data_IF_992771993704
#
_entry.id   IF_992771993704
#
_cell.length_a   1.000
_cell.length_b   1.000
_cell.length_c   1.000
_cell.angle_alpha   90.00
_cell.angle_beta   90.00
_cell.angle_gamma   90.00
#
_symmetry.space_group_name_H-M   'P 1'
#
loop_
_entity.id
_entity.type
_entity.pdbx_description
1 polymer ?
#
# COMPACT_ATOMS: atom_id res chain seq x y z
N UNK A 1 -73.48 -20.79 17.46
CA UNK A 1 -72.31 -21.18 18.30
C UNK A 1 -71.18 -21.18 17.04
N UNK A 2 -70.22 -19.90 16.72
CA UNK A 2 -69.10 -19.44 15.45
C UNK A 2 -69.50 -19.26 14.37
N UNK A 3 -69.09 -18.50 13.49
CA UNK A 3 -67.98 -17.37 13.60
C UNK A 3 -68.04 -16.38 12.42
N UNK A 4 -68.30 -14.92 12.88
CA UNK A 4 -68.19 -14.23 11.86
C UNK A 4 -66.78 -13.13 11.84
N UNK A 5 -66.11 -13.33 10.89
CA UNK A 5 -64.53 -12.10 10.82
C UNK A 5 -63.35 -12.95 10.72
N UNK A 6 -63.22 -13.43 9.49
CA UNK A 6 -61.67 -12.92 9.10
C UNK A 6 -61.12 -12.62 7.17
N UNK A 7 -61.39 -11.73 6.68
CA UNK A 7 -60.99 -11.22 5.97
C UNK A 7 -60.77 -9.72 5.81
N UNK A 8 -59.74 -9.70 6.32
CA UNK A 8 -59.19 -7.79 6.10
C UNK A 8 -57.73 -7.46 6.41
N UNK A 9 -56.82 -8.09 7.00
CA UNK A 9 -55.61 -8.25 7.41
C UNK A 9 -54.29 -8.87 6.67
N UNK A 10 -53.98 -9.58 5.35
CA UNK A 10 -53.45 -10.00 5.03
C UNK A 10 -52.58 -9.46 3.90
N UNK A 11 -53.74 -8.13 3.16
CA UNK A 11 -53.07 -7.82 2.17
C UNK A 11 -52.06 -6.51 2.00
N UNK A 12 -51.68 -6.29 3.04
CA UNK A 12 -51.20 -4.82 3.54
C UNK A 12 -49.66 -4.92 3.78
N UNK A 13 -49.62 -6.49 4.67
CA UNK A 13 -47.96 -7.18 5.06
C UNK A 13 -47.22 -7.23 3.64
N UNK A 14 -47.60 -7.69 2.48
CA UNK A 14 -47.33 -8.03 1.14
C UNK A 14 -46.51 -7.07 0.15
N UNK A 15 -47.53 -6.20 0.19
CA UNK A 15 -46.62 -4.48 -0.35
C UNK A 15 -45.99 -4.05 0.36
N UNK A 16 -45.73 -3.88 1.46
CA UNK A 16 -44.55 -3.73 2.55
C UNK A 16 -43.38 -4.29 2.18
N UNK A 17 -43.49 -5.68 2.32
CA UNK A 17 -42.27 -6.49 2.07
C UNK A 17 -41.51 -6.80 0.27
N UNK A 18 -42.62 -6.36 -0.69
CA UNK A 18 -42.35 -5.87 -1.95
C UNK A 18 -41.72 -5.06 -2.02
N UNK A 19 -42.29 -3.73 -1.56
CA UNK A 19 -41.62 -2.46 -1.51
C UNK A 19 -40.32 -2.17 -0.80
N UNK A 20 -39.90 -2.98 0.06
CA UNK A 20 -38.63 -2.86 0.97
C UNK A 20 -37.64 -3.70 0.13
N UNK A 21 -38.65 -4.94 -0.65
CA UNK A 21 -37.48 -5.79 -0.94
C UNK A 21 -36.85 -5.23 -2.66
N UNK A 22 -37.77 -4.17 -3.43
CA UNK A 22 -37.89 -3.73 -4.32
C UNK A 22 -36.81 -2.69 -4.01
N UNK A 23 -36.86 -1.89 -3.07
CA UNK A 23 -35.44 -0.92 -2.98
C UNK A 23 -34.44 -1.21 -2.26
N UNK A 24 -34.52 -2.07 -1.78
CA UNK A 24 -33.10 -3.13 -1.25
C UNK A 24 -32.47 -3.23 -2.66
N UNK A 25 -33.26 -4.05 -3.70
CA UNK A 25 -32.83 -4.91 -4.63
C UNK A 25 -32.10 -3.11 -5.46
N UNK A 26 -33.14 -2.31 -5.69
CA UNK A 26 -32.49 -0.82 -6.33
C UNK A 26 -31.51 -0.38 -5.83
N UNK A 27 -31.45 -0.27 -4.34
CA UNK A 27 -30.21 0.38 -3.89
C UNK A 27 -28.95 -0.87 -4.10
N UNK A 28 -29.04 -1.94 -4.69
CA UNK A 28 -27.63 -2.75 -5.02
C UNK A 28 -27.63 -2.38 -6.46
N UNK A 29 -28.57 -1.99 -7.33
CA UNK A 29 -28.80 -1.52 -8.90
C UNK A 29 -28.02 -0.39 -8.94
N UNK A 30 -28.04 0.62 -7.85
CA UNK A 30 -27.12 2.14 -7.79
C UNK A 30 -25.94 2.16 -7.33
N UNK A 31 -25.56 1.08 -7.06
CA UNK A 31 -24.02 1.22 -6.56
C UNK A 31 -23.90 2.44 -5.10
N UNK A 32 -25.15 2.20 -4.41
CA UNK A 32 -25.13 3.27 -3.48
C UNK A 32 -23.88 1.96 -2.25
N UNK A 33 -22.88 2.28 -2.05
CA UNK A 33 -22.44 1.78 -1.23
C UNK A 33 -22.88 2.46 0.04
N UNK A 34 -23.24 1.57 1.10
CA UNK A 34 -23.62 2.09 2.32
C UNK A 34 -22.17 2.16 3.19
N UNK A 35 -21.72 2.73 3.85
CA UNK A 35 -20.48 3.01 4.04
C UNK A 35 -20.74 3.67 5.76
N UNK A 36 -20.54 2.72 6.70
CA UNK A 36 -21.17 2.48 8.36
C UNK A 36 -19.82 3.24 8.94
N UNK A 37 -19.99 3.99 9.38
CA UNK A 37 -19.72 4.82 10.71
C UNK A 37 -19.88 4.63 12.28
N UNK A 38 -18.79 4.20 13.12
CA UNK A 38 -19.02 4.08 14.49
C UNK A 38 -18.42 4.90 15.00
N UNK A 39 -19.53 5.73 16.05
CA UNK A 39 -18.69 6.61 16.86
C UNK A 39 -17.96 6.63 18.01
N UNK A 40 -17.37 7.33 18.41
CA UNK A 40 -16.47 7.80 20.00
C UNK A 40 -17.20 9.24 20.37
N UNK A 41 -17.28 9.05 21.94
CA UNK A 41 -18.09 10.09 22.09
C UNK A 41 -16.84 10.80 22.60
N UNK A 42 -17.47 12.41 23.18
CA UNK A 42 -16.77 13.42 23.73
C UNK A 42 -15.31 13.07 22.73
N UNK A 43 -15.05 13.23 21.75
CA UNK A 43 -13.42 12.85 20.86
C UNK A 43 -13.49 13.79 19.90
N UNK A 44 -12.77 14.00 19.25
CA UNK A 44 -12.71 14.59 17.73
C UNK A 44 -11.21 14.38 16.89
N UNK A 45 -10.80 14.19 15.53
CA UNK A 45 -10.15 14.08 15.30
C UNK A 45 -9.56 15.37 14.41
N UNK A 46 -8.28 15.69 15.21
CA UNK A 46 -8.07 17.28 14.55
C UNK A 46 -7.30 17.80 13.23
N UNK A 47 -7.85 18.50 12.39
CA UNK A 47 -7.32 18.62 11.54
C UNK A 47 -7.27 17.63 10.89
N UNK A 48 -6.97 18.11 9.74
CA UNK A 48 -7.30 17.73 8.31
C UNK A 48 -8.59 17.37 7.68
N UNK A 49 -9.33 18.54 8.19
CA UNK A 49 -11.00 19.11 7.84
C UNK A 49 -10.96 19.51 6.69
N UNK A 50 -11.28 18.77 5.66
CA UNK A 50 -11.37 18.89 4.03
C UNK A 50 -13.00 20.36 4.36
N UNK A 51 -13.79 20.61 5.17
CA UNK A 51 -15.06 21.58 4.95
C UNK A 51 -15.84 21.14 5.85
N UNK A 52 -16.23 22.37 6.39
CA UNK A 52 -17.34 22.52 7.61
C UNK A 52 -18.45 22.81 7.76
N UNK A 53 -19.76 21.73 7.63
CA UNK A 53 -21.15 22.41 6.98
C UNK A 53 -21.96 22.64 8.86
N UNK A 54 -22.59 23.18 8.72
CA UNK A 54 -23.91 23.34 9.17
C UNK A 54 -25.05 22.95 9.08
N UNK A 55 -25.45 21.97 9.82
CA UNK A 55 -26.83 21.01 9.65
C UNK A 55 -27.97 20.87 10.60
N UNK A 56 -29.39 20.64 10.69
CA UNK A 56 -30.15 21.02 11.54
C UNK A 56 -30.00 19.46 12.17
N UNK A 57 -29.96 18.35 11.58
CA UNK A 57 -29.84 17.36 11.92
C UNK A 57 -28.18 16.17 12.04
N UNK A 58 -28.15 15.84 13.03
CA UNK A 58 -26.71 15.24 12.77
C UNK A 58 -26.53 14.35 11.72
N UNK A 59 -27.79 13.48 11.92
CA UNK A 59 -27.63 12.46 10.72
C UNK A 59 -27.23 12.86 9.39
N UNK A 60 -27.04 14.31 9.02
CA UNK A 60 -26.95 15.09 7.83
C UNK A 60 -25.14 14.66 7.28
N UNK A 61 -24.40 14.83 8.45
CA UNK A 61 -23.42 14.20 8.18
C UNK A 61 -22.60 13.45 7.88
N UNK A 62 -23.30 12.30 8.10
CA UNK A 62 -22.82 10.77 7.19
C UNK A 62 -23.24 10.69 5.81
N UNK A 63 -24.26 11.80 5.57
CA UNK A 63 -24.46 11.96 3.90
C UNK A 63 -23.36 12.94 3.08
N UNK A 64 -23.46 13.53 3.98
CA UNK A 64 -22.21 14.83 3.13
C UNK A 64 -20.56 14.33 3.14
N UNK A 65 -20.28 13.24 3.57
CA UNK A 65 -18.92 12.34 3.73
C UNK A 65 -19.34 11.48 2.04
N UNK A 66 -20.22 10.86 2.34
CA UNK A 66 -20.47 9.79 1.39
C UNK A 66 -20.66 10.87 -0.28
N UNK A 67 -21.16 11.96 -0.37
CA UNK A 67 -21.06 12.54 -1.32
C UNK A 67 -19.65 13.26 -1.87
N UNK A 68 -19.01 13.28 -1.20
CA UNK A 68 -17.72 14.11 -1.29
C UNK A 68 -16.38 12.80 -1.85
N UNK A 69 -17.22 11.44 -1.35
CA UNK A 69 -16.11 10.23 -1.44
C UNK A 69 -14.86 9.89 -0.76
N UNK A 70 -14.32 8.47 -0.75
CA UNK A 70 -13.56 8.02 0.03
C UNK A 70 -11.96 9.28 0.18
N UNK A 71 -11.55 9.57 -1.25
CA UNK A 71 -10.75 10.36 -1.62
C UNK A 71 -10.60 12.14 -0.48
N UNK A 72 -12.04 12.14 -0.27
CA UNK A 72 -12.29 14.00 0.21
C UNK A 72 -13.06 13.43 1.90
N UNK A 73 -13.49 11.98 1.97
CA UNK A 73 -14.12 12.36 3.06
C UNK A 73 -13.66 10.86 3.38
N UNK A 74 -12.99 10.23 4.77
CA UNK A 74 -13.02 9.36 5.48
C UNK A 74 -13.74 8.95 6.86
N UNK A 75 -13.84 9.88 7.46
CA UNK A 75 -14.15 10.51 8.87
C UNK A 75 -14.43 11.53 9.19
N UNK A 76 -15.60 11.71 10.06
CA UNK A 76 -16.21 13.44 10.37
C UNK A 76 -16.30 13.62 12.19
N UNK A 77 -16.33 14.95 12.45
CA UNK A 77 -16.73 15.04 13.66
C UNK A 77 -18.11 15.77 13.87
N UNK A 78 -18.97 15.81 14.73
CA UNK A 78 -19.93 16.36 14.92
C UNK A 78 -20.03 17.07 16.18
N UNK A 79 -19.86 18.71 16.09
CA UNK A 79 -20.24 19.55 17.29
C UNK A 79 -21.27 19.56 17.64
N UNK A 80 -21.50 19.54 18.72
CA UNK A 80 -22.81 19.13 20.01
C UNK A 80 -23.15 20.69 19.30
N UNK A 81 -24.80 20.65 19.52
CA UNK A 81 -25.42 22.16 19.11
C UNK A 81 -25.35 23.82 19.74
N UNK A 82 -24.94 24.67 18.96
CA UNK A 82 -24.76 25.78 19.17
C UNK A 82 -26.46 26.34 19.67
N UNK A 83 -26.11 27.25 20.82
CA UNK A 83 -27.31 28.05 21.03
C UNK A 83 -28.29 28.07 20.03
N UNK A 84 -27.95 28.25 18.50
CA UNK A 84 -28.87 28.43 17.49
C UNK A 84 -29.35 27.12 16.80
N UNK A 85 -29.54 25.80 17.16
CA UNK A 85 -29.94 24.68 17.31
C UNK A 85 -29.01 24.00 16.25
N UNK A 86 -28.28 24.35 15.77
CA UNK A 86 -27.15 23.40 14.69
C UNK A 86 -26.04 23.06 15.22
N UNK A 87 -25.59 21.80 14.67
CA UNK A 87 -25.15 20.98 14.61
C UNK A 87 -23.51 21.33 13.55
N UNK A 88 -22.95 20.91 13.98
CA UNK A 88 -21.22 21.76 12.81
C UNK A 88 -20.67 19.87 12.97
N UNK A 89 -20.36 19.73 11.11
CA UNK A 89 -19.80 18.88 10.54
C UNK A 89 -19.04 18.85 10.67
N UNK A 90 -18.20 18.44 10.62
CA UNK A 90 -16.25 18.88 9.93
C UNK A 90 -15.98 17.25 9.75
N UNK A 91 -15.75 17.41 7.99
CA UNK A 91 -15.10 16.32 7.35
C UNK A 91 -13.86 16.26 7.27
N UNK A 92 -13.19 14.74 7.02
CA UNK A 92 -12.16 14.87 7.17
C UNK A 92 -11.65 13.74 5.99
N UNK A 93 -10.49 14.16 5.68
CA UNK A 93 -10.02 13.22 4.15
C UNK A 93 -8.76 11.95 4.86
N UNK A 94 -8.94 12.03 6.49
CA UNK A 94 -8.25 10.52 7.54
C UNK A 94 -9.27 10.36 8.39
N UNK A 95 -8.63 9.50 9.04
CA UNK A 95 -9.42 8.72 10.02
C UNK A 95 -8.18 8.48 11.05
N UNK A 96 -8.81 7.81 12.88
CA UNK A 96 -7.41 7.69 13.41
C UNK A 96 -6.89 6.71 13.49
N UNK A 97 -6.69 5.91 12.54
CA UNK A 97 -6.00 4.78 12.39
C UNK A 97 -4.82 5.06 11.05
N UNK A 98 -5.50 6.00 10.45
CA UNK A 98 -3.88 6.72 9.67
C UNK A 98 -3.37 7.76 10.32
N UNK A 99 -4.20 8.57 11.51
CA UNK A 99 -3.17 10.04 12.20
C UNK A 99 -3.80 9.37 13.63
N UNK A 100 -3.86 8.51 14.24
CA UNK A 100 -3.89 8.11 15.47
C UNK A 100 -3.45 9.21 16.44
N UNK A 101 -2.52 9.85 16.65
CA UNK A 101 -1.95 11.25 17.20
C UNK A 101 -2.73 12.24 17.77
N UNK A 102 -3.44 12.31 16.06
CA UNK A 102 -4.50 13.87 16.10
C UNK A 102 -5.82 13.66 16.49
N UNK A 103 -6.16 12.28 17.52
CA UNK A 103 -7.45 12.13 18.51
C UNK A 103 -7.07 12.92 19.60
N UNK A 104 -8.02 13.52 20.01
CA UNK A 104 -8.17 14.46 21.01
C UNK A 104 -9.14 14.42 21.99
N UNK A 105 -9.19 14.45 23.08
CA UNK A 105 -10.57 14.70 23.93
C UNK A 105 -11.33 15.95 23.91
N UNK A 106 -12.33 16.01 23.21
CA UNK A 106 -13.11 16.86 22.62
C UNK A 106 -14.15 17.07 23.39
N UNK A 107 -14.79 17.28 24.34
CA UNK A 107 -16.58 17.10 25.12
C UNK A 107 -17.22 18.14 24.17
N UNK A 108 -17.31 19.11 23.41
CA UNK A 108 -18.31 19.16 22.48
C UNK A 108 -18.43 18.85 21.46
N UNK A 109 -17.37 17.18 20.90
CA UNK A 109 -17.43 16.61 19.80
C UNK A 109 -17.57 15.57 19.52
N UNK A 110 -18.41 14.80 19.03
CA UNK A 110 -18.16 13.50 18.83
C UNK A 110 -17.28 13.26 17.66
N UNK A 111 -16.65 12.04 17.77
CA UNK A 111 -16.24 11.49 16.31
C UNK A 111 -16.65 10.54 15.51
N UNK A 112 -16.72 10.43 14.50
CA UNK A 112 -17.31 9.30 13.57
C UNK A 112 -16.49 9.16 12.34
N UNK A 113 -15.65 7.84 12.26
CA UNK A 113 -14.94 6.99 11.84
C UNK A 113 -15.15 5.44 11.15
N UNK A 114 -14.48 4.95 10.20
CA UNK A 114 -14.75 3.95 9.52
C UNK A 114 -14.07 2.35 9.85
N UNK A 115 -14.75 1.43 9.87
CA UNK A 115 -13.77 0.23 10.66
C UNK A 115 -12.50 -0.30 9.79
N UNK A 116 -11.58 -0.68 10.45
CA UNK A 116 -10.30 -1.27 9.81
C UNK A 116 -10.38 -1.76 8.32
N UNK A 117 -11.22 -2.78 8.20
CA UNK A 117 -11.86 -3.78 7.14
C UNK A 117 -12.59 -2.86 6.11
N UNK A 118 -13.07 -1.77 6.60
CA UNK A 118 -13.95 -1.07 5.92
C UNK A 118 -12.72 0.27 5.13
N UNK A 119 -11.82 0.80 6.03
CA UNK A 119 -10.75 1.78 5.89
C UNK A 119 -10.00 1.21 4.87
N UNK A 120 -8.94 0.12 4.75
CA UNK A 120 -8.16 -0.77 3.72
C UNK A 120 -9.09 -0.94 2.10
N UNK A 121 -10.65 -1.22 2.74
CA UNK A 121 -11.96 -1.40 1.48
C UNK A 121 -11.81 0.50 0.42
N UNK A 122 -11.58 1.12 1.07
CA UNK A 122 -11.73 2.67 0.88
C UNK A 122 -10.48 2.96 0.10
N UNK A 123 -9.51 2.82 1.26
CA UNK A 123 -8.14 3.21 0.29
C UNK A 123 -6.65 1.87 0.21
N UNK A 124 -7.34 0.89 -0.95
CA UNK A 124 -6.74 -0.33 -1.74
C UNK A 124 -5.39 -0.20 -1.08
N UNK A 125 -4.81 1.62 -1.72
CA UNK A 125 -3.09 1.21 -2.14
C UNK A 125 -2.63 1.99 -0.83
N UNK A 126 -3.20 2.43 0.37
CA UNK A 126 -2.71 2.79 1.59
C UNK A 126 -1.45 1.26 1.86
N UNK A 127 -1.94 -0.09 2.08
CA UNK A 127 -1.48 -1.08 2.09
C UNK A 127 -0.39 -1.65 1.36
N UNK A 128 0.15 -1.00 0.13
CA UNK A 128 0.75 -1.39 -0.26
C UNK A 128 0.56 -2.74 -1.10
N UNK A 129 -0.52 -3.17 -1.87
CA UNK A 129 -0.62 -4.38 -2.34
C UNK A 129 0.18 -4.88 -3.31
N UNK A 130 0.64 -3.73 -4.19
CA UNK A 130 1.72 -4.02 -5.49
C UNK A 130 3.01 -4.39 -4.83
N UNK A 131 3.28 -5.57 -5.25
CA UNK A 131 5.43 -5.98 -4.75
C UNK A 131 6.00 -5.25 -5.38
N UNK A 132 7.46 -5.87 -5.16
CA UNK A 132 8.36 -5.20 -6.22
C UNK A 132 8.27 -3.57 -6.84
N UNK A 133 8.17 -2.94 -6.21
CA UNK A 133 8.21 -1.94 -6.87
C UNK A 133 6.47 -1.26 -7.78
N UNK A 134 5.76 -2.14 -8.03
CA UNK A 134 4.54 -2.10 -8.61
C UNK A 134 3.84 -0.40 -7.97
N UNK A 135 3.05 0.21 -9.10
CA UNK A 135 2.72 1.40 -7.83
C UNK A 135 0.78 0.62 -8.31
N UNK A 136 0.53 1.16 -7.44
CA UNK A 136 -0.94 0.57 -6.70
C UNK A 136 -1.92 2.07 -7.73
N UNK A 137 -2.91 1.54 -8.06
CA UNK A 137 -3.85 2.47 -8.86
C UNK A 137 -5.16 2.22 -8.23
N UNK A 138 -6.02 2.64 -7.86
CA UNK A 138 -7.48 2.79 -7.78
C UNK A 138 -8.03 2.75 -8.85
N UNK A 139 -9.12 1.41 -8.49
CA UNK A 139 -10.29 0.99 -9.54
C UNK A 139 -11.51 1.90 -9.79
N UNK A 140 -12.14 1.77 -10.50
CA UNK A 140 -13.51 2.34 -10.61
C UNK A 140 -14.73 1.90 -9.46
N UNK A 141 -14.44 0.70 -9.32
CA UNK A 141 -15.30 0.60 -7.73
C UNK A 141 -14.30 0.16 -6.51
N UNK A 142 -15.50 1.16 -5.27
CA UNK A 142 -14.69 0.76 -3.88
C UNK A 142 -13.74 -0.57 -3.55
N UNK A 143 -12.89 -0.51 -3.20
CA UNK A 143 -12.01 -1.92 -3.16
C UNK A 143 -11.46 -2.24 -4.18
N UNK A 144 -11.85 -1.62 -5.41
CA UNK A 144 -10.47 -1.77 -6.43
C UNK A 144 -9.40 -1.74 -6.53
N UNK A 145 -8.52 -2.20 -6.82
CA UNK A 145 -7.11 -1.70 -7.58
C UNK A 145 -6.52 -2.35 -8.27
N UNK A 146 -5.51 -1.84 -9.29
CA UNK A 146 -5.03 -2.61 -10.13
C UNK A 146 -3.57 -2.43 -9.75
N UNK A 147 -2.38 -3.01 -9.93
CA UNK A 147 -0.69 -2.81 -9.99
C UNK A 147 -0.70 -2.58 -12.03
N UNK A 148 0.30 -1.56 -11.60
CA UNK A 148 1.21 -1.05 -12.90
C UNK A 148 2.71 -1.94 -12.51
N UNK A 149 2.57 -2.87 -12.81
CA UNK A 149 4.36 -3.27 -12.62
C UNK A 149 5.04 -2.51 -13.16
N UNK A 150 6.34 -2.96 -13.12
CA UNK A 150 7.58 -1.71 -13.27
C UNK A 150 7.93 -2.68 -14.59
N UNK A 151 9.44 -2.51 -14.90
CA UNK A 151 10.44 -3.32 -16.04
C UNK A 151 10.49 -4.93 -15.63
N UNK A 152 9.55 -5.14 -16.51
CA UNK A 152 10.14 -7.08 -15.97
C UNK A 152 11.78 -7.46 -16.02
N UNK A 153 12.25 -8.26 -15.40
CA UNK A 153 13.43 -9.15 -15.32
C UNK A 153 13.26 -9.98 -16.33
N UNK A 154 13.55 -10.71 -17.29
CA UNK A 154 13.54 -11.70 -18.18
C UNK A 154 13.89 -12.86 -17.36
N UNK A 155 14.82 -13.07 -16.49
CA UNK A 155 15.23 -13.97 -15.33
C UNK A 155 13.96 -14.01 -13.95
N UNK A 156 13.25 -13.26 -13.76
CA UNK A 156 12.19 -12.97 -12.90
C UNK A 156 10.52 -12.35 -13.64
N UNK A 157 10.29 -12.91 -14.21
CA UNK A 157 8.69 -12.48 -14.75
C UNK A 157 8.07 -12.44 -13.64
N UNK A 158 7.11 -11.76 -14.00
CA UNK A 158 5.71 -11.31 -12.82
C UNK A 158 5.27 -13.00 -12.53
N UNK A 159 3.92 -13.28 -11.66
CA UNK A 159 3.78 -14.64 -11.69
C UNK A 159 2.10 -13.89 -11.24
N UNK A 160 1.76 -12.85 -11.17
CA UNK A 160 0.14 -12.43 -11.30
C UNK A 160 0.05 -10.52 -11.29
N UNK A 161 -1.31 -10.46 -11.30
CA UNK A 161 -1.23 -9.10 -11.62
C UNK A 161 -1.18 -8.16 -10.12
N UNK A 162 -0.23 -8.74 -9.25
CA UNK A 162 0.12 -7.84 -8.22
C UNK A 162 1.69 -7.94 -8.15
N UNK A 163 2.64 -7.94 -9.21
CA UNK A 163 3.44 -8.35 -9.25
C UNK A 163 4.51 -8.92 -8.66
N UNK A 164 3.83 -10.02 -8.55
CA UNK A 164 4.85 -10.84 -7.30
C UNK A 164 5.74 -11.67 -8.32
N UNK A 165 7.04 -11.79 -7.99
CA UNK A 165 7.83 -12.20 -8.31
C UNK A 165 8.23 -13.92 -8.07
N UNK A 166 8.38 -15.30 -9.14
CA UNK A 166 9.40 -16.33 -8.27
C UNK A 166 10.45 -16.30 -7.71
N UNK A 167 10.91 -16.23 -6.57
CA UNK A 167 12.28 -16.67 -5.79
C UNK A 167 12.87 -17.36 -5.43
N UNK A 168 12.45 -18.45 -5.87
CA UNK A 168 13.19 -19.67 -5.43
C UNK A 168 14.30 -20.24 -6.09
N UNK A 169 14.45 -19.44 -7.29
CA UNK A 169 16.27 -19.25 -7.37
C UNK A 169 17.27 -17.76 -7.13
N UNK A 170 16.28 -17.20 -6.00
CA UNK A 170 16.89 -15.84 -5.73
C UNK A 170 17.51 -16.48 -4.38
N UNK A 171 18.94 -16.02 -4.53
CA UNK A 171 19.91 -16.15 -3.46
C UNK A 171 20.49 -14.46 -2.99
N UNK A 172 20.23 -14.27 -1.95
CA UNK A 172 20.74 -12.91 -1.16
C UNK A 172 21.63 -13.05 -0.19
N UNK A 173 22.64 -12.42 -0.23
CA UNK A 173 23.68 -12.69 0.76
C UNK A 173 23.84 -11.82 1.62
N UNK A 174 24.16 -12.00 3.29
CA UNK A 174 24.31 -11.07 4.39
C UNK A 174 24.82 -10.07 4.09
N UNK A 175 24.48 -8.92 4.48
CA UNK A 175 24.93 -7.45 3.83
C UNK A 175 25.96 -7.27 5.25
N UNK A 176 26.84 -6.53 4.47
CA UNK A 176 28.31 -5.57 5.36
C UNK A 176 27.78 -4.38 4.80
N UNK A 177 28.07 -3.78 5.86
CA UNK A 177 27.71 -1.81 5.70
C UNK A 177 26.65 -1.56 4.55
N UNK A 178 26.15 -2.09 4.72
CA UNK A 178 24.73 -1.63 3.86
C UNK A 178 24.76 -3.13 2.40
N UNK A 179 25.81 -3.17 2.11
CA UNK A 179 26.24 -3.68 1.17
C UNK A 179 25.99 -5.41 0.72
N UNK A 180 25.18 -5.55 -0.21
CA UNK A 180 24.80 -7.48 -0.39
C UNK A 180 25.06 -7.80 -1.83
N UNK A 181 25.33 -8.93 -1.42
CA UNK A 181 25.34 -9.69 -3.18
C UNK A 181 23.87 -10.24 -3.45
N UNK A 182 23.25 -10.07 -4.65
CA UNK A 182 22.20 -10.82 -5.20
C UNK A 182 22.26 -11.43 -6.35
N UNK A 183 21.59 -12.68 -6.55
CA UNK A 183 22.06 -13.44 -7.84
C UNK A 183 20.54 -14.28 -7.70
N UNK A 184 20.53 -14.93 -9.57
CA UNK A 184 19.55 -15.59 -9.93
C UNK A 184 19.63 -16.79 -10.46
N UNK A 185 20.27 -18.15 -10.35
CA UNK A 185 21.00 -18.45 -10.37
C UNK A 185 22.82 -17.89 -10.98
N UNK A 186 23.45 -18.58 -11.68
CA UNK A 186 24.98 -18.26 -11.79
C UNK A 186 25.01 -17.17 -12.95
N UNK A 187 25.39 -15.81 -13.12
CA UNK A 187 25.34 -14.92 -13.59
C UNK A 187 24.18 -15.11 -14.94
N UNK A 188 23.52 -14.49 -14.45
CA UNK A 188 22.39 -14.21 -15.65
C UNK A 188 21.57 -12.32 -15.23
N UNK A 189 22.15 -11.96 -14.86
CA UNK A 189 21.41 -10.70 -15.05
C UNK A 189 22.02 -9.94 -15.57
N UNK A 190 21.57 -9.54 -16.99
CA UNK A 190 22.26 -8.13 -17.89
C UNK A 190 22.76 -6.62 -16.50
N UNK A 191 23.23 -5.90 -16.87
CA UNK A 191 23.38 -3.93 -15.85
C UNK A 191 21.54 -3.96 -15.33
N UNK A 192 21.27 -3.88 -16.34
CA UNK A 192 19.31 -3.30 -15.93
C UNK A 192 18.77 -4.31 -15.25
N UNK A 193 18.99 -5.52 -15.69
CA UNK A 193 18.37 -6.94 -14.51
C UNK A 193 18.41 -6.85 -13.41
N UNK A 194 20.05 -6.36 -13.01
CA UNK A 194 20.71 -6.15 -11.72
C UNK A 194 20.65 -5.08 -11.07
N UNK A 195 20.10 -4.10 -11.80
CA UNK A 195 19.55 -3.01 -11.26
C UNK A 195 18.13 -2.78 -10.55
N UNK A 196 17.71 -3.77 -11.29
CA UNK A 196 16.01 -3.99 -11.09
C UNK A 196 15.68 -4.86 -9.87
N UNK A 197 16.84 -5.86 -10.12
CA UNK A 197 16.37 -6.64 -9.17
C UNK A 197 16.84 -5.90 -7.35
N UNK A 198 17.86 -5.35 -7.94
CA UNK A 198 18.43 -4.22 -6.23
C UNK A 198 16.65 -3.63 -5.96
N UNK A 199 15.77 -2.54 -6.52
CA UNK A 199 14.66 -1.91 -6.32
C UNK A 199 13.82 -3.41 -6.05
N UNK A 200 13.71 -4.46 -6.47
CA UNK A 200 12.85 -5.55 -6.16
C UNK A 200 13.13 -5.99 -4.28
N UNK A 201 14.12 -5.52 -3.84
CA UNK A 201 15.19 -5.75 -2.93
C UNK A 201 14.63 -5.04 -1.72
N UNK A 202 13.97 -3.80 -2.41
CA UNK A 202 14.26 -2.47 -1.67
C UNK A 202 15.44 -1.78 -1.51
N UNK A 203 16.57 -2.19 -2.07
CA UNK A 203 17.81 -1.55 -2.25
C UNK A 203 17.99 -0.88 -3.53
N UNK A 204 19.23 0.03 -3.74
CA UNK A 204 19.54 0.46 -4.84
C UNK A 204 20.92 -0.33 -5.39
N UNK A 205 21.66 -0.27 -6.30
CA UNK A 205 22.40 -0.65 -7.10
C UNK A 205 23.38 -0.38 -6.16
N UNK A 206 24.57 -0.85 -5.63
CA UNK A 206 25.72 -0.26 -4.77
C UNK A 206 26.72 0.34 -5.96
N UNK A 207 27.24 2.04 -5.29
CA UNK A 207 28.11 2.22 -5.47
C UNK A 207 29.62 1.60 -5.37
N UNK A 208 30.51 2.00 -6.42
CA UNK A 208 31.91 1.62 -5.72
C UNK A 208 32.49 1.76 -4.69
N UNK A 209 31.80 3.24 -4.29
CA UNK A 209 32.50 3.55 -3.01
C UNK A 209 32.22 2.95 -1.40
N UNK A 210 30.66 2.21 -1.63
CA UNK A 210 29.70 1.42 -0.94
C UNK A 210 30.49 0.12 -0.90
N UNK A 211 30.72 -0.29 -2.28
CA UNK A 211 31.53 -1.67 -2.01
C UNK A 211 32.67 -1.63 -1.23
N UNK A 212 33.55 -0.28 -1.63
CA UNK A 212 34.91 -0.13 -1.08
C UNK A 212 34.90 0.01 0.66
N UNK A 213 33.71 0.37 1.33
CA UNK A 213 33.37 0.51 2.80
C UNK A 213 33.25 -1.00 3.11
N UNK A 214 32.61 -1.72 2.76
CA UNK A 214 31.92 -3.16 2.64
C UNK A 214 33.42 -3.74 2.82
N UNK A 215 34.45 -3.52 1.80
CA UNK A 215 35.51 -4.51 1.62
C UNK A 215 35.78 -4.13 2.50
N UNK A 216 36.33 -3.03 3.25
CA UNK A 216 37.22 -2.59 4.23
C UNK A 216 37.11 -2.95 5.64
N UNK A 217 35.66 -3.02 5.67
CA UNK A 217 35.09 -4.19 6.83
C UNK A 217 34.66 -5.49 6.99
N UNK A 218 35.62 -5.96 5.88
CA UNK A 218 35.91 -7.10 5.60
C UNK A 218 34.70 -8.33 4.46
N UNK A 219 33.71 -7.07 3.79
CA UNK A 219 33.42 -8.08 2.28
C UNK A 219 34.27 -8.73 1.80
N UNK A 220 34.24 -10.09 1.63
CA UNK A 220 34.70 -11.01 0.44
C UNK A 220 33.50 -11.85 -0.29
N UNK A 221 33.58 -11.63 -1.44
CA UNK A 221 33.26 -12.52 -2.12
C UNK A 221 33.64 -13.06 -3.37
N UNK A 222 34.05 -14.01 -4.26
CA UNK A 222 34.38 -14.57 -5.57
C UNK A 222 33.32 -14.73 -6.33
N UNK A 223 32.62 -13.13 -6.47
CA UNK A 223 31.56 -13.67 -7.90
C UNK A 223 31.65 -11.82 -8.03
N UNK A 224 31.48 -12.21 -9.25
CA UNK A 224 31.45 -10.58 -10.46
C UNK A 224 29.75 -10.27 -10.11
N UNK A 225 29.63 -9.23 -9.72
CA UNK A 225 28.17 -7.88 -9.21
C UNK A 225 28.47 -6.72 -10.39
N UNK A 226 27.30 -6.35 -10.90
CA UNK A 226 27.32 -5.02 -11.45
C UNK A 226 26.92 -4.50 -10.21
N UNK A 227 27.47 -2.72 -10.47
CA UNK A 227 27.58 -1.75 -9.81
C UNK A 227 27.02 -0.83 -10.39
N UNK A 228 26.45 0.51 -9.78
CA UNK A 228 25.70 1.65 -10.34
C UNK A 228 26.36 2.15 -11.32
N UNK A 229 28.08 2.21 -11.68
CA UNK A 229 28.85 3.01 -12.62
C UNK A 229 28.57 2.18 -13.91
N UNK A 230 27.94 0.87 -14.19
CA UNK A 230 28.30 0.06 -14.88
C UNK A 230 29.34 -0.63 -15.13
N UNK A 231 30.16 -0.74 -14.34
CA UNK A 231 31.02 -1.70 -13.77
C UNK A 231 31.11 -3.03 -13.45
N UNK A 232 31.43 -4.18 -13.45
CA UNK A 232 31.28 -5.44 -12.69
C UNK A 232 32.32 -5.99 -11.90
N UNK A 233 32.81 -6.23 -10.49
CA UNK A 233 33.17 -6.18 -10.02
C UNK A 233 33.09 -7.63 -8.42
N UNK A 234 34.04 -7.25 -8.01
CA UNK A 234 34.51 -8.48 -6.88
C UNK A 234 35.19 -8.15 -6.11
N UNK A 235 35.10 -8.13 -4.36
CA UNK A 235 35.62 -7.84 -3.47
C UNK A 235 36.77 -9.30 -2.58
N UNK A 236 37.65 -9.05 -2.69
CA UNK A 236 38.66 -10.19 -1.87
C UNK A 236 39.56 -9.64 -0.93
N UNK A 237 39.53 -10.03 0.02
CA UNK A 237 40.45 -10.10 1.00
C UNK A 237 41.80 -11.23 1.34
N UNK A 238 41.54 -12.24 1.09
CA UNK A 238 42.69 -13.39 0.97
C UNK A 238 42.52 -14.09 -0.18
N UNK A 239 43.57 -14.62 -0.54
CA UNK A 239 43.59 -15.22 -1.55
C UNK A 239 42.76 -16.39 -1.69
N UNK A 240 41.75 -16.94 -3.09
CA UNK A 240 40.71 -18.03 -2.51
C UNK A 240 41.13 -19.13 -4.19
N UNK A 241 40.83 -20.06 -3.57
CA UNK A 241 40.78 -21.66 -4.94
C UNK A 241 39.54 -20.91 -5.67
N UNK A 242 40.07 -20.47 -6.80
CA UNK A 242 38.90 -20.50 -8.26
C UNK A 242 39.21 -18.73 -8.30
N UNK A 243 39.60 -18.24 -7.80
CA UNK A 243 39.51 -16.40 -7.36
C UNK A 243 40.99 -15.95 -7.71
N UNK A 244 42.01 -16.91 -8.09
CA UNK A 244 43.61 -16.24 -8.01
C UNK A 244 44.19 -15.65 -6.69
N UNK A 245 45.05 -15.23 -6.99
CA UNK A 245 45.98 -14.83 -5.85
C UNK A 245 45.42 -12.95 -6.01
N UNK A 246 44.44 -12.17 -6.09
CA UNK A 246 44.45 -10.98 -6.03
C UNK A 246 43.33 -10.61 -4.93
N UNK A 247 44.04 -9.44 -4.28
CA UNK A 247 43.21 -8.87 -3.05
C UNK A 247 43.06 -7.29 -3.42
N UNK A 248 41.50 -7.19 -2.83
CA UNK A 248 41.54 -6.05 -2.92
C UNK A 248 40.05 -5.72 -4.04
N UNK A 249 39.48 -4.91 -4.78
CA UNK A 249 38.07 -4.90 -5.52
C UNK A 249 38.33 -5.11 -7.10
N UNK A 250 38.38 -6.59 -7.28
CA UNK A 250 38.88 -7.16 -8.84
C UNK A 250 37.51 -7.07 -9.53
N UNK A 251 38.13 -6.13 -10.82
CA UNK A 251 37.33 -6.38 -11.85
C UNK A 251 37.01 -5.21 -12.83
N UNK A 252 36.49 -4.67 -13.86
CA UNK A 252 36.58 -3.71 -14.36
C UNK A 252 36.90 -2.42 -13.62
N UNK A 253 37.58 -1.41 -14.29
CA UNK A 253 37.95 -0.37 -13.88
C UNK A 253 37.31 0.94 -14.71
N UNK A 254 36.25 0.84 -16.26
CA UNK A 254 35.70 1.32 -17.06
C UNK A 254 34.05 0.45 -16.71
N UNK A 255 33.06 1.03 -17.28
CA UNK A 255 32.01 0.56 -17.72
C UNK A 255 32.26 -0.34 -18.74
N UNK A 256 31.02 -1.61 -18.71
CA UNK A 256 31.41 -2.64 -19.91
C UNK A 256 30.21 -2.70 -20.64
N UNK A 257 29.93 -3.73 -21.47
CA UNK A 257 28.84 -3.99 -22.57
C UNK A 257 27.74 -4.24 -21.07
N UNK A 258 26.41 -3.13 -21.34
CA UNK A 258 25.14 -3.76 -20.48
C UNK A 258 24.56 -4.70 -20.54
N UNK A 259 24.62 -5.86 -21.81
CA UNK A 259 24.26 -6.62 -21.65
C UNK A 259 24.83 -8.14 -21.43
N UNK A 260 25.98 -7.93 -20.66
CA UNK A 260 26.74 -9.35 -19.87
C UNK A 260 26.06 -9.15 -18.96
N UNK A 261 26.38 -11.11 -18.91
CA UNK A 261 25.86 -11.17 -17.52
C UNK A 261 26.25 -11.86 -16.48
N UNK A 262 26.39 -11.08 -15.39
CA UNK A 262 26.79 -11.31 -13.77
C UNK A 262 25.64 -11.73 -13.11
N UNK A 263 26.23 -10.88 -11.66
CA UNK A 263 25.20 -10.85 -10.41
C UNK A 263 24.85 -9.63 -10.48
N UNK A 264 23.89 -9.16 -9.01
CA UNK A 264 24.31 -7.97 -8.37
C UNK A 264 24.75 -7.69 -6.83
N UNK A 265 25.01 -6.18 -6.93
CA UNK A 265 25.48 -5.74 -5.73
C UNK A 265 24.16 -4.70 -5.45
N UNK A 266 24.04 -4.81 -4.15
CA UNK A 266 22.88 -3.80 -3.87
C UNK A 266 23.24 -2.93 -2.31
N UNK A 267 22.97 -2.37 -2.10
CA UNK A 267 23.08 -1.34 -0.85
C UNK A 267 21.35 -0.89 -0.66
N UNK A 268 21.68 -1.26 1.12
CA UNK A 268 20.39 -0.53 1.58
C UNK A 268 20.79 -0.08 3.34
N UNK A 269 20.77 1.12 3.45
CA UNK A 269 20.77 1.68 4.54
C UNK A 269 20.11 1.32 5.93
#
# INVERSE_FOLDING_TARGET
MFKMLFFKSIVVLTSYFTTAFLSLALAQHLGLQYRNFYKLENRSLVGNVTDTKKVKDYFECPFLCLERGPSACLSFNVGKTTNNGYYTCELSNSDRYLDPHRMQQRASYDYYGVTTESLFSLLPCTSSPCKYGGTCIHGPRLGEFSCQCGVEITVLPFIDDKCNVETNDLVIETSNQGVFHAAIGRYRLNFNDARRLCEILGATQATYNQLKAAWEAGLQRCALGWLADGTARFPMRTASPGCGNYIGIVGSSTPINKNTKYNAWCYKE
#
